data_IF_825771248347
#
_entry.id   IF_825771248347
#
_cell.length_a   1.000
_cell.length_b   1.000
_cell.length_c   1.000
_cell.angle_alpha   90.00
_cell.angle_beta   90.00
_cell.angle_gamma   90.00
#
_symmetry.space_group_name_H-M   'P 1'
#
loop_
_entity.id
_entity.type
_entity.pdbx_description
1 polymer ?
#
# COMPACT_ATOMS: atom_id res chain seq x y z
N UNK A 1 -9.53 -1.07 -3.17
CA UNK A 1 -9.22 0.11 -3.28
C UNK A 1 -10.33 0.46 -3.36
N UNK A 2 -10.35 1.75 -1.64
CA UNK A 2 -11.39 2.88 -1.64
C UNK A 2 -10.94 4.40 -1.70
N UNK A 3 -11.65 5.26 -1.92
CA UNK A 3 -11.42 6.32 -1.81
C UNK A 3 -12.13 7.59 -1.54
N UNK A 4 -11.66 8.13 0.03
CA UNK A 4 -12.77 9.20 0.53
C UNK A 4 -12.74 10.40 -0.04
N UNK A 5 -12.63 10.75 -1.19
CA UNK A 5 -12.19 12.44 -1.28
C UNK A 5 -10.84 12.41 -1.20
N UNK A 6 -10.22 14.01 -1.45
CA UNK A 6 -8.84 14.23 -1.33
C UNK A 6 -8.08 13.60 -0.22
N UNK A 7 -8.66 13.50 0.95
CA UNK A 7 -8.29 12.82 2.34
C UNK A 7 -8.09 12.07 2.25
N UNK A 8 -8.57 11.02 1.96
CA UNK A 8 -7.83 9.11 2.36
C UNK A 8 -8.34 8.16 1.64
N UNK A 9 -7.33 6.99 1.20
CA UNK A 9 -7.91 5.85 0.63
C UNK A 9 -7.29 4.84 0.87
N UNK A 10 -7.92 3.48 1.20
CA UNK A 10 -7.74 2.58 1.49
C UNK A 10 -7.27 1.57 0.56
N UNK A 11 -5.97 0.82 1.30
CA UNK A 11 -5.83 -0.31 0.16
C UNK A 11 -6.12 -1.51 1.31
N UNK A 12 -7.20 -2.15 0.78
CA UNK A 12 -7.85 -3.43 2.44
C UNK A 12 -7.31 -4.39 1.79
N UNK A 13 -6.33 -4.42 0.79
CA UNK A 13 -5.29 -5.71 0.63
C UNK A 13 -4.70 -5.71 -0.57
N UNK A 14 -3.40 -6.43 -0.52
CA UNK A 14 -2.36 -6.75 -1.51
C UNK A 14 -1.59 -7.70 -1.11
N UNK A 15 -1.29 -8.53 -1.98
CA UNK A 15 -0.59 -9.62 -2.02
C UNK A 15 0.42 -9.81 -3.57
N UNK A 16 1.47 -10.48 -3.40
CA UNK A 16 2.38 -11.13 -4.24
C UNK A 16 1.90 -12.67 -4.31
N UNK A 17 2.33 -13.40 -5.76
CA UNK A 17 2.05 -14.72 -6.01
C UNK A 17 3.69 -15.40 -5.39
N UNK A 18 3.20 -16.71 -4.43
CA UNK A 18 4.37 -17.15 -3.86
C UNK A 18 5.38 -17.20 -4.51
N UNK A 19 5.33 -17.53 -5.91
CA UNK A 19 6.43 -17.70 -6.64
C UNK A 19 7.41 -16.13 -6.99
N UNK A 20 6.87 -15.62 -6.82
CA UNK A 20 6.96 -14.10 -6.73
C UNK A 20 7.59 -13.21 -5.55
N UNK A 21 7.32 -13.76 -4.69
CA UNK A 21 7.71 -13.12 -3.09
C UNK A 21 9.08 -12.61 -3.46
N UNK A 22 9.47 -11.51 -2.48
CA UNK A 22 10.76 -10.78 -2.82
C UNK A 22 11.82 -10.87 -3.71
N UNK A 23 10.70 -10.44 -4.77
CA UNK A 23 11.58 -10.06 -5.86
C UNK A 23 11.12 -8.34 -5.70
N UNK A 24 10.39 -7.56 -5.15
CA UNK A 24 10.36 -6.57 -5.06
C UNK A 24 8.86 -5.69 -5.44
N UNK A 25 8.01 -6.93 -5.91
CA UNK A 25 6.78 -6.34 -6.68
C UNK A 25 5.74 -6.04 -5.86
N UNK A 26 5.59 -6.41 -4.80
CA UNK A 26 4.47 -5.71 -3.81
C UNK A 26 4.75 -3.63 -3.43
N UNK A 27 6.43 -3.59 -3.24
CA UNK A 27 7.13 -2.37 -3.59
C UNK A 27 6.94 -1.55 -4.69
N UNK A 28 7.03 -2.08 -5.91
CA UNK A 28 6.52 -0.94 -7.20
C UNK A 28 5.20 -1.25 -7.16
N UNK A 29 4.50 -2.25 -6.68
CA UNK A 29 2.84 -1.93 -6.96
C UNK A 29 2.14 -0.42 -6.15
N UNK A 30 2.72 -0.75 -4.46
CA UNK A 30 2.26 0.18 -3.42
C UNK A 30 2.76 1.39 -4.04
N UNK A 31 3.76 1.64 -4.37
CA UNK A 31 4.19 3.01 -4.65
C UNK A 31 3.89 3.48 -5.60
N UNK A 32 3.69 3.03 -7.12
CA UNK A 32 2.83 3.38 -8.21
C UNK A 32 1.17 3.79 -8.33
N UNK A 33 0.59 3.06 -6.45
CA UNK A 33 -0.42 3.41 -6.37
C UNK A 33 -0.44 4.61 -5.60
N UNK A 34 0.23 4.46 -4.40
CA UNK A 34 0.69 6.12 -3.59
C UNK A 34 1.24 7.35 -4.67
N UNK A 35 1.31 7.47 -5.72
CA UNK A 35 2.01 8.15 -6.99
C UNK A 35 0.68 8.40 -7.68
N UNK A 36 -0.16 7.58 -8.35
CA UNK A 36 -1.24 7.74 -8.67
C UNK A 36 -2.12 8.75 -8.20
N UNK A 37 -2.73 7.86 -6.56
CA UNK A 37 -3.29 8.78 -5.77
C UNK A 37 -2.84 10.18 -5.31
N UNK A 38 -1.62 10.60 -4.85
CA UNK A 38 -1.18 11.69 -4.74
C UNK A 38 -1.04 12.36 -5.91
N UNK A 39 -1.45 12.08 -7.34
CA UNK A 39 -1.64 13.07 -8.70
C UNK A 39 -3.34 13.39 -8.97
N UNK A 40 -3.78 12.29 -8.21
CA UNK A 40 -5.51 13.09 -7.39
C UNK A 40 -5.94 13.49 -6.67
N UNK A 41 -4.99 14.02 -6.13
CA UNK A 41 -4.99 14.96 -4.88
C UNK A 41 -5.40 14.39 -3.58
N UNK A 42 -4.88 12.60 -3.36
CA UNK A 42 -5.68 11.78 -2.10
C UNK A 42 -4.12 11.96 -1.35
N UNK A 43 -4.51 12.56 0.36
CA UNK A 43 -2.85 13.17 1.03
C UNK A 43 -2.71 11.85 1.54
N UNK A 44 -3.65 10.98 2.21
CA UNK A 44 -3.22 9.85 2.66
C UNK A 44 -4.02 8.59 2.29
N UNK A 45 -2.97 7.53 2.29
CA UNK A 45 -3.17 6.22 2.22
C UNK A 45 -2.71 4.91 3.52
N UNK A 46 -4.18 4.46 3.83
CA UNK A 46 -4.47 3.41 5.30
C UNK A 46 -4.38 2.31 4.66
N UNK A 47 -4.27 1.46 5.50
CA UNK A 47 -4.37 -0.59 5.44
C UNK A 47 -4.61 -0.96 6.54
N UNK A 48 -5.28 -1.86 6.51
CA UNK A 48 -4.71 -2.83 7.54
C UNK A 48 -3.85 -3.65 7.44
N UNK A 49 -3.22 -4.18 8.31
CA UNK A 49 -2.27 -4.85 8.80
C UNK A 49 -2.86 -6.30 9.85
N UNK A 50 -2.45 -7.25 8.97
CA UNK A 50 -2.20 -8.40 10.21
C UNK A 50 -0.97 -8.29 10.97
N UNK A 51 -1.49 -8.53 12.22
CA UNK A 51 -0.11 -8.82 13.55
C UNK A 51 1.52 -8.99 12.71
N UNK A 52 1.38 -10.20 12.43
CA UNK A 52 2.60 -10.65 11.52
C UNK A 52 3.27 -9.78 10.38
N UNK A 53 2.40 -8.58 9.81
CA UNK A 53 3.00 -7.79 8.87
C UNK A 53 2.84 -6.31 9.36
N UNK A 54 2.62 -6.19 10.41
CA UNK A 54 2.53 -4.50 11.04
C UNK A 54 3.89 -3.94 10.67
N UNK A 55 5.12 -4.35 11.17
CA UNK A 55 6.68 -4.58 11.01
C UNK A 55 6.60 -4.31 9.56
N UNK A 56 6.39 -5.27 8.85
CA UNK A 56 6.85 -4.89 7.12
C UNK A 56 6.51 -4.09 6.67
N UNK A 57 5.22 -3.53 6.58
CA UNK A 57 4.34 -1.84 6.89
C UNK A 57 5.12 -0.61 7.07
N UNK A 58 5.40 -0.47 8.31
CA UNK A 58 6.14 0.22 9.39
C UNK A 58 7.53 0.35 9.01
N UNK A 59 8.61 -0.43 9.39
CA UNK A 59 9.96 -0.86 8.62
C UNK A 59 9.93 -0.77 7.37
N UNK A 60 9.37 -1.60 6.87
CA UNK A 60 9.65 -1.83 5.27
C UNK A 60 9.06 -1.23 4.20
N UNK A 61 8.21 -0.45 4.32
CA UNK A 61 7.34 0.08 2.83
C UNK A 61 7.19 1.68 3.78
N UNK A 62 7.42 1.91 4.83
CA UNK A 62 7.23 3.18 5.80
C UNK A 62 6.21 3.97 5.77
N UNK A 63 5.11 2.84 6.38
CA UNK A 63 3.35 3.51 6.57
C UNK A 63 4.14 3.91 8.04
#
# INVERSE_FOLDING_TARGET
MRVFGSSLAELPLVATKQAARRQGHCRVLVREVQDKLAALGVRCLALPAARDAVDTWIKGFGF
#
